data_IF_781066590094
#
_entry.id   IF_781066590094
#
_cell.length_a   1.000
_cell.length_b   1.000
_cell.length_c   1.000
_cell.angle_alpha   90.00
_cell.angle_beta   90.00
_cell.angle_gamma   90.00
#
_symmetry.space_group_name_H-M   'P 1'
#
loop_
_entity.id
_entity.type
_entity.pdbx_description
1 polymer ?
#
# COMPACT_ATOMS: atom_id res chain seq x y z
N UNK A 1 8.93 10.67 -1.87
CA UNK A 1 7.36 11.06 -1.39
C UNK A 1 6.63 11.34 -0.55
N UNK A 2 5.77 12.20 -0.07
CA UNK A 2 5.07 12.82 0.92
C UNK A 2 3.93 12.23 1.18
N UNK A 3 3.57 11.68 2.34
CA UNK A 3 2.42 11.83 3.02
C UNK A 3 1.63 12.28 2.66
N UNK A 4 1.48 13.41 2.17
CA UNK A 4 0.33 14.53 1.98
C UNK A 4 -0.10 14.75 0.29
N UNK A 5 0.43 14.14 -0.46
CA UNK A 5 0.04 13.53 -1.71
C UNK A 5 -0.59 12.50 -1.49
N UNK A 6 -0.62 11.22 -1.18
CA UNK A 6 -0.93 10.13 -0.94
C UNK A 6 -2.35 10.55 0.22
N UNK A 7 -2.40 11.22 1.28
CA UNK A 7 -3.68 12.17 1.56
C UNK A 7 -4.35 12.57 0.68
N UNK A 8 -4.15 13.27 -0.43
CA UNK A 8 -4.92 14.08 -1.37
C UNK A 8 -5.71 12.87 -2.55
N UNK A 9 -4.60 12.25 -2.64
CA UNK A 9 -4.81 11.20 -3.20
C UNK A 9 -5.81 10.05 -2.93
N UNK A 10 -5.29 9.51 -2.02
CA UNK A 10 -6.48 8.51 -1.62
C UNK A 10 -7.71 8.84 -0.58
N UNK A 11 -7.94 10.16 -0.33
CA UNK A 11 -8.79 10.40 0.84
C UNK A 11 -8.44 10.18 2.05
N UNK A 12 -7.70 9.11 2.65
CA UNK A 12 -7.09 8.85 3.92
C UNK A 12 -6.62 9.62 4.95
N UNK A 13 -7.15 9.72 5.65
CA UNK A 13 -6.28 10.23 7.07
C UNK A 13 -4.54 9.72 7.11
N UNK A 14 -4.15 11.26 7.54
CA UNK A 14 -2.46 10.91 7.86
C UNK A 14 -1.95 9.67 8.72
N UNK A 15 -2.72 9.52 9.80
CA UNK A 15 -2.58 8.55 10.58
C UNK A 15 -2.64 7.13 10.00
N UNK A 16 -3.92 7.25 9.39
CA UNK A 16 -4.04 5.30 8.56
C UNK A 16 -3.10 5.56 7.64
N UNK A 17 -2.56 6.68 6.49
CA UNK A 17 -1.35 6.34 5.99
C UNK A 17 -0.46 5.57 6.44
N UNK A 18 -0.04 6.44 7.75
CA UNK A 18 1.39 6.07 8.76
C UNK A 18 1.06 4.52 8.93
N UNK A 19 -0.26 4.22 9.43
CA UNK A 19 -0.26 2.98 9.66
C UNK A 19 -0.01 1.42 8.18
N UNK A 20 -0.48 2.37 7.16
CA UNK A 20 -0.51 1.65 6.15
C UNK A 20 0.95 1.60 5.42
N UNK A 21 1.58 2.67 5.41
CA UNK A 21 3.52 2.66 5.35
C UNK A 21 4.18 1.60 6.41
N UNK A 22 3.61 1.49 7.70
CA UNK A 22 4.27 0.70 8.79
C UNK A 22 3.77 -0.91 8.73
N UNK A 23 2.85 -1.22 7.76
CA UNK A 23 2.26 -2.59 7.55
C UNK A 23 1.11 -3.26 8.62
N UNK A 24 0.38 -1.99 9.61
CA UNK A 24 -0.10 -1.86 10.90
C UNK A 24 -1.57 -1.76 10.17
N UNK A 25 -2.05 -1.58 8.60
CA UNK A 25 -3.08 -1.58 8.13
C UNK A 25 -3.85 -2.87 7.63
N UNK A 26 -4.62 -3.08 8.34
CA UNK A 26 -5.68 -4.21 8.11
C UNK A 26 -6.65 -4.33 6.78
N UNK A 27 -7.13 -2.77 6.88
CA UNK A 27 -8.37 -2.87 5.48
C UNK A 27 -7.65 -1.49 4.46
N UNK A 28 -7.86 -1.95 3.30
CA UNK A 28 -7.36 -1.03 2.37
C UNK A 28 -8.47 -1.08 1.25
N UNK A 29 -8.82 -0.06 0.41
CA UNK A 29 -10.31 0.13 -0.37
C UNK A 29 -9.64 0.11 -1.99
N UNK A 30 -10.42 -0.84 -2.81
CA UNK A 30 -9.80 -0.96 -3.88
C UNK A 30 -9.55 0.07 -4.78
N UNK A 31 -10.15 1.30 -4.50
CA UNK A 31 -9.99 3.16 -4.69
C UNK A 31 -8.82 3.28 -4.44
N UNK A 32 -8.45 2.98 -3.13
CA UNK A 32 -7.32 3.55 -2.29
C UNK A 32 -5.90 2.76 -3.01
N UNK A 33 -5.83 1.64 -3.00
CA UNK A 33 -4.86 0.37 -3.70
C UNK A 33 -4.89 0.99 -5.97
N UNK A 34 -5.55 1.54 -6.09
CA UNK A 34 -5.42 1.71 -7.51
C UNK A 34 -4.73 3.06 -7.64
N UNK A 35 -4.99 4.20 -6.80
CA UNK A 35 -4.86 5.53 -6.49
C UNK A 35 -3.13 5.23 -6.23
N UNK A 36 -2.80 4.54 -5.11
CA UNK A 36 -1.00 4.18 -5.17
C UNK A 36 -0.92 3.80 -5.92
N UNK A 37 -1.17 2.91 -7.09
CA UNK A 37 -0.24 2.25 -7.83
C UNK A 37 -0.27 3.29 -9.39
N UNK A 38 -1.10 4.06 -9.31
CA UNK A 38 -0.85 4.93 -10.46
C UNK A 38 -0.30 6.27 -9.99
N UNK A 39 -0.26 6.62 -8.55
CA UNK A 39 0.63 7.35 -8.09
C UNK A 39 1.88 7.01 -7.91
N UNK A 40 2.55 5.50 -7.68
CA UNK A 40 3.82 5.16 -7.97
C UNK A 40 3.88 4.72 -9.08
N UNK A 41 3.41 4.32 -10.10
CA UNK A 41 3.40 3.82 -11.46
C UNK A 41 3.43 2.36 -11.24
N UNK A 42 3.52 1.88 -10.35
CA UNK A 42 3.89 0.37 -10.01
C UNK A 42 2.07 -0.62 -10.00
N UNK A 43 2.53 -2.01 -10.21
CA UNK A 43 1.06 -2.59 -10.16
C UNK A 43 1.19 -3.39 -8.95
N UNK A 44 -0.27 -3.50 -8.70
CA UNK A 44 -0.74 -3.74 -7.36
C UNK A 44 -0.03 -5.32 -6.48
N UNK A 45 0.54 -5.60 -7.54
CA UNK A 45 1.42 -7.34 -7.37
C UNK A 45 3.15 -6.40 -6.46
N UNK A 46 3.19 -5.55 -6.95
CA UNK A 46 4.25 -4.95 -6.25
C UNK A 46 3.88 -4.12 -4.96
N UNK A 47 2.64 -3.76 -4.99
CA UNK A 47 1.96 -3.33 -3.23
C UNK A 47 1.49 -4.17 -2.27
N UNK A 48 0.57 -5.21 -2.85
CA UNK A 48 0.26 -6.49 -2.23
C UNK A 48 1.12 -7.99 -2.54
N UNK A 49 1.85 -8.16 -0.95
CA UNK A 49 2.58 -9.73 -1.64
C UNK A 49 1.96 -10.37 -0.39
N UNK A 50 0.90 -11.58 -1.37
CA UNK A 50 0.70 -12.92 -0.83
C UNK A 50 2.01 -13.53 0.14
N UNK A 51 2.73 -13.45 1.31
CA UNK A 51 3.28 -14.35 1.76
C UNK A 51 2.25 -15.41 2.36
N UNK A 52 2.84 -16.93 1.80
CA UNK A 52 2.18 -17.94 2.28
C UNK A 52 3.76 -18.24 3.02
N UNK A 53 3.31 -18.23 4.61
CA UNK A 53 4.72 -18.56 5.75
C UNK A 53 5.46 -19.81 5.13
N UNK A 54 5.27 -20.56 4.17
CA UNK A 54 5.97 -21.11 3.18
C UNK A 54 7.71 -20.32 2.47
N UNK A 55 8.38 -20.46 3.55
CA UNK A 55 9.98 -19.87 3.57
C UNK A 55 10.45 -21.36 2.24
N UNK A 56 9.95 -20.67 0.97
CA UNK A 56 11.28 -21.30 0.28
C UNK A 56 12.21 -20.51 -0.14
N UNK A 57 13.38 -21.28 0.65
CA UNK A 57 14.48 -20.90 0.18
C UNK A 57 14.82 -20.75 -1.56
N UNK A 58 15.18 -19.87 -2.14
CA UNK A 58 15.95 -19.53 -3.36
C UNK A 58 15.35 -18.49 -3.90
N UNK A 59 16.23 -17.36 -4.30
CA UNK A 59 17.26 -17.46 -4.79
C UNK A 59 18.40 -16.74 -4.11
#
# INVERSE_FOLDING_TARGET
MKVSDLVRATGMSKTTLHKLYNGQSTRIDFETLDKICDLLEVEVGDILVHTNDAHSSAE
#
